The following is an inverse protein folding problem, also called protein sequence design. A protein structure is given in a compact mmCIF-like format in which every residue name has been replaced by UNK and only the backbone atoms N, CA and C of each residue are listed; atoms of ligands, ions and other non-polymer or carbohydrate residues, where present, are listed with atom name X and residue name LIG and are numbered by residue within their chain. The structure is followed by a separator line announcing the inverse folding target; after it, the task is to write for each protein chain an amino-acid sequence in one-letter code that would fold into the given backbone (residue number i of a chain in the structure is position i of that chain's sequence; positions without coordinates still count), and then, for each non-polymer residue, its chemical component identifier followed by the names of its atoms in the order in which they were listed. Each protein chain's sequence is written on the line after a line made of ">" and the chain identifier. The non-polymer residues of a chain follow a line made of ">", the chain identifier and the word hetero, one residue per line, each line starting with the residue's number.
data_IF_477513300132
#
_entry.id   IF_477513300132
#
_cell.length_a   1.000
_cell.length_b   1.000
_cell.length_c   1.000
_cell.angle_alpha   90.00
_cell.angle_beta   90.00
_cell.angle_gamma   90.00
#
_symmetry.space_group_name_H-M   'P 1'
#
loop_
_entity.id
_entity.type
_entity.pdbx_description
1 polymer ?
#
# COMPACT_ATOMS: atom_id res chain seq x y z
N UNK A 1 -10.46 22.69 18.69
CA UNK A 1 -12.35 22.98 18.80
C UNK A 1 -11.89 23.97 17.45
N UNK A 2 -12.14 23.60 16.35
CA UNK A 2 -12.54 24.80 15.38
C UNK A 2 -13.84 25.56 15.51
N UNK A 3 -13.67 26.82 15.98
CA UNK A 3 -15.31 27.08 15.43
C UNK A 3 -15.18 27.62 14.41
N UNK A 4 -16.56 27.66 14.00
CA UNK A 4 -16.88 28.34 12.69
C UNK A 4 -17.58 29.68 12.62
N UNK A 5 -17.23 30.88 11.69
CA UNK A 5 -17.61 31.54 11.37
C UNK A 5 -18.70 32.85 12.39
N UNK A 6 -19.75 31.67 12.69
CA UNK A 6 -20.48 32.13 13.67
C UNK A 6 -20.35 31.71 14.62
N UNK A 7 -19.11 31.20 15.48
CA UNK A 7 -19.00 31.28 16.89
C UNK A 7 -19.51 29.68 17.17
N UNK A 8 -19.94 29.04 16.73
CA UNK A 8 -20.44 27.81 17.13
C UNK A 8 -19.84 26.75 17.37
N UNK A 9 -19.34 25.66 18.35
CA UNK A 9 -18.36 24.57 18.36
C UNK A 9 -19.22 23.65 16.84
N UNK A 10 -17.99 23.45 16.27
CA UNK A 10 -18.00 22.05 15.34
C UNK A 10 -18.45 21.07 15.98
N UNK A 11 -19.00 20.40 15.33
CA UNK A 11 -19.17 18.58 15.61
C UNK A 11 -17.96 18.15 15.68
N UNK A 12 -17.64 17.26 17.14
CA UNK A 12 -16.21 16.36 17.63
C UNK A 12 -16.05 15.06 16.50
N UNK A 13 -17.44 14.69 16.39
CA UNK A 13 -17.53 13.52 15.50
C UNK A 13 -19.06 13.67 14.19
N UNK A 14 -18.61 12.75 13.44
CA UNK A 14 -19.10 12.34 12.32
C UNK A 14 -19.62 10.54 12.43
N UNK A 15 -20.83 10.15 12.42
CA UNK A 15 -21.46 8.68 11.99
C UNK A 15 -21.69 8.66 10.86
N UNK A 16 -21.02 7.68 10.20
CA UNK A 16 -21.40 7.17 8.82
C UNK A 16 -22.18 5.49 9.04
N UNK A 17 -23.32 5.83 8.42
CA UNK A 17 -23.57 4.30 8.51
C UNK A 17 -24.05 3.78 7.05
N UNK A 18 -23.66 2.61 6.90
CA UNK A 18 -24.22 1.84 5.55
C UNK A 18 -24.54 0.66 6.07
N UNK A 19 -25.95 0.29 5.14
CA UNK A 19 -26.59 -1.14 5.20
C UNK A 19 -26.01 -1.31 3.78
N UNK A 20 -25.63 -2.57 4.05
CA UNK A 20 -25.41 -3.78 3.18
C UNK A 20 -26.24 -5.42 3.11
N UNK A 21 -26.54 -4.96 2.25
CA UNK A 21 -27.71 -6.32 1.46
C UNK A 21 -26.86 -6.55 0.40
N UNK A 22 -26.03 -8.10 1.26
CA UNK A 22 -25.46 -9.49 0.91
C UNK A 22 -26.55 -10.31 0.06
N UNK A 23 -25.92 -11.20 -0.83
CA UNK A 23 -26.50 -12.61 -0.66
C UNK A 23 -27.03 -13.49 0.75
N UNK A 24 -26.18 -13.42 1.97
CA UNK A 24 -26.42 -14.12 2.72
C UNK A 24 -27.48 -13.34 3.59
N UNK A 25 -27.05 -12.76 3.94
CA UNK A 25 -28.07 -11.64 4.85
C UNK A 25 -27.90 -10.07 4.86
N UNK A 26 -28.96 -9.29 5.04
CA UNK A 26 -28.18 -7.87 5.49
C UNK A 26 -27.32 -7.61 6.58
N UNK A 27 -26.37 -6.35 6.21
CA UNK A 27 -25.35 -6.18 7.38
C UNK A 27 -25.49 -4.50 7.55
N UNK A 28 -25.40 -4.09 8.69
CA UNK A 28 -25.39 -2.94 9.12
C UNK A 28 -24.06 -2.47 9.57
N UNK A 29 -23.62 -1.57 9.03
CA UNK A 29 -21.73 -1.24 9.59
C UNK A 29 -22.39 0.76 9.88
N UNK A 30 -21.45 0.69 11.04
CA UNK A 30 -21.41 1.97 11.85
C UNK A 30 -20.09 2.19 12.09
N UNK A 31 -19.62 3.53 11.59
CA UNK A 31 -18.27 4.14 11.82
C UNK A 31 -18.60 5.34 12.36
N UNK A 32 -18.11 5.65 13.72
CA UNK A 32 -18.18 6.86 14.28
C UNK A 32 -16.57 7.33 14.67
N UNK A 33 -16.28 8.63 13.51
CA UNK A 33 -15.16 9.55 13.34
C UNK A 33 -15.15 10.46 14.38
N UNK A 34 -14.08 10.64 14.98
CA UNK A 34 -14.31 11.57 16.51
C UNK A 34 -12.68 11.89 16.58
N UNK A 35 -13.18 13.11 16.64
CA UNK A 35 -11.79 14.43 16.25
C UNK A 35 -10.85 14.06 17.27
N UNK A 36 -9.71 14.19 17.10
CA UNK A 36 -8.54 13.74 18.38
C UNK A 36 -8.29 12.63 19.06
N UNK A 37 -9.46 11.53 18.87
CA UNK A 37 -9.43 10.34 19.59
C UNK A 37 -9.74 9.26 18.34
N UNK A 38 -9.77 7.42 19.20
CA UNK A 38 -9.85 6.92 17.81
C UNK A 38 -11.01 6.69 17.23
N UNK A 39 -10.89 5.83 15.82
CA UNK A 39 -12.71 5.89 15.41
C UNK A 39 -13.21 5.03 16.13
N UNK A 40 -14.50 4.85 15.94
CA UNK A 40 -15.33 3.58 16.52
C UNK A 40 -16.03 3.05 15.73
N UNK A 41 -16.29 1.65 16.22
CA UNK A 41 -17.33 0.83 14.69
C UNK A 41 -18.29 -0.11 15.18
N UNK A 42 -19.54 -0.44 14.70
CA UNK A 42 -19.97 -1.20 15.47
C UNK A 42 -20.74 -1.79 13.79
N UNK A 43 -20.94 -3.56 13.85
CA UNK A 43 -21.37 -4.43 13.19
C UNK A 43 -22.13 -4.79 13.48
N UNK A 44 -23.81 -4.94 12.72
CA UNK A 44 -24.88 -5.02 13.31
C UNK A 44 -25.49 -4.73 14.30
N UNK A 45 -24.98 -3.23 14.91
CA UNK A 45 -25.11 -2.72 16.32
C UNK A 45 -23.98 -3.19 17.00
N UNK A 46 -23.73 -4.53 17.14
CA UNK A 46 -22.81 -4.94 18.32
C UNK A 46 -21.36 -4.00 17.77
N UNK A 47 -20.86 -3.64 19.11
CA UNK A 47 -19.35 -2.74 18.96
C UNK A 47 -18.51 -3.69 18.34
N UNK A 48 -17.29 -3.21 17.63
CA UNK A 48 -16.21 -3.95 16.82
C UNK A 48 -15.27 -3.55 16.58
N UNK A 49 -14.29 -3.67 16.47
CA UNK A 49 -12.68 -2.61 15.74
C UNK A 49 -13.13 -2.44 14.37
N UNK A 50 -12.28 -1.04 13.96
CA UNK A 50 -12.69 -0.39 13.03
C UNK A 50 -11.54 -1.54 11.81
N UNK A 51 -11.11 -2.12 12.28
CA UNK A 51 -9.89 -3.32 11.14
C UNK A 51 -10.74 -4.57 11.18
N UNK A 52 -11.79 -5.42 11.81
CA UNK A 52 -12.82 -6.06 11.88
C UNK A 52 -13.80 -5.85 10.60
N UNK A 53 -14.26 -4.22 10.13
CA UNK A 53 -15.12 -4.39 9.20
C UNK A 53 -14.16 -3.78 7.99
N UNK A 54 -12.62 -4.47 7.62
CA UNK A 54 -12.13 -4.30 6.67
C UNK A 54 -12.59 -5.59 5.35
N UNK A 55 -12.48 -5.61 4.32
CA UNK A 55 -13.35 -6.58 3.42
C UNK A 55 -14.79 -6.75 3.58
N UNK A 56 -15.47 -6.30 4.14
CA UNK A 56 -16.87 -6.83 4.60
C UNK A 56 -17.42 -5.88 3.12
N UNK A 57 -16.90 -4.79 2.82
CA UNK A 57 -17.71 -3.82 1.92
C UNK A 57 -16.39 -3.43 1.10
N UNK A 58 -15.80 -4.23 -0.25
CA UNK A 58 -15.05 -3.54 -1.05
C UNK A 58 -15.29 -2.33 -1.99
N UNK A 59 -14.96 -1.24 -1.44
CA UNK A 59 -15.30 0.17 -2.21
C UNK A 59 -13.98 0.28 -3.19
N UNK A 60 -13.82 0.79 -4.55
CA UNK A 60 -13.18 1.20 -5.18
C UNK A 60 -13.65 2.81 -5.96
N UNK A 61 -13.30 3.67 -5.18
CA UNK A 61 -13.73 5.53 -5.49
C UNK A 61 -12.62 5.71 -6.61
N UNK A 62 -12.12 6.10 -7.53
CA UNK A 62 -12.45 7.45 -8.52
C UNK A 62 -12.49 8.61 -7.85
N UNK A 63 -11.58 9.63 -7.69
CA UNK A 63 -11.40 10.88 -8.14
C UNK A 63 -10.37 11.60 -8.26
N UNK A 64 -10.49 13.02 -8.30
CA UNK A 64 -9.46 13.89 -9.15
C UNK A 64 -7.97 13.85 -8.02
N UNK A 65 -8.18 13.60 -7.13
CA UNK A 65 -6.88 13.63 -5.74
C UNK A 65 -6.03 12.20 -6.56
N UNK A 66 -6.61 11.07 -7.09
CA UNK A 66 -6.23 10.33 -7.73
C UNK A 66 -5.29 10.15 -8.63
N UNK A 67 -4.86 11.60 -9.84
CA UNK A 67 -3.76 12.20 -10.44
C UNK A 67 -2.47 12.25 -9.38
N UNK A 68 -2.52 12.19 -8.52
CA UNK A 68 -1.42 12.38 -7.19
C UNK A 68 -0.78 10.79 -7.42
N UNK A 69 -1.07 9.79 -7.88
CA UNK A 69 -0.83 8.24 -7.91
C UNK A 69 0.12 8.36 -9.37
N UNK A 70 -0.59 9.04 -9.78
CA UNK A 70 1.07 9.06 -11.25
C UNK A 70 2.10 10.60 -11.03
N UNK A 71 1.47 11.31 -10.32
CA UNK A 71 2.95 12.61 -10.45
C UNK A 71 3.76 12.63 -8.63
N UNK A 72 2.64 12.42 -8.18
CA UNK A 72 3.46 12.45 -6.61
C UNK A 72 4.56 11.74 -6.05
N UNK A 73 4.94 11.07 -5.27
CA UNK A 73 6.04 10.48 -4.45
C UNK A 73 5.63 9.41 -4.73
N UNK A 74 6.68 8.30 -3.96
CA UNK A 74 6.53 6.97 -4.03
C UNK A 74 5.35 6.52 -2.76
N UNK A 75 5.29 7.53 -1.92
CA UNK A 75 4.68 6.81 -0.85
C UNK A 75 3.01 7.35 -1.04
N UNK A 76 2.71 7.54 -2.30
CA UNK A 76 1.28 8.01 -2.36
C UNK A 76 0.97 6.30 -2.99
N UNK A 77 1.40 6.03 -4.06
CA UNK A 77 1.76 4.47 -4.64
C UNK A 77 2.07 3.74 -3.82
N UNK A 78 2.81 3.37 -2.85
CA UNK A 78 2.92 2.64 -1.46
C UNK A 78 1.54 2.47 -0.85
N UNK A 79 0.98 3.31 -0.50
CA UNK A 79 -0.14 3.57 -0.03
C UNK A 79 -1.20 2.96 -0.50
N UNK A 80 -1.65 3.03 -1.73
CA UNK A 80 -2.70 2.68 -2.74
C UNK A 80 -2.37 1.22 -3.40
N UNK A 81 -0.81 0.74 -3.17
CA UNK A 81 -0.55 -0.71 -2.91
C UNK A 81 -1.24 -1.37 -1.41
N UNK A 82 -0.81 -0.90 -0.39
CA UNK A 82 -1.23 -1.25 0.99
C UNK A 82 -2.56 -1.23 1.14
N UNK A 83 -3.54 -0.49 0.74
CA UNK A 83 -4.83 -0.19 0.64
C UNK A 83 -5.57 -2.11 -0.10
N UNK A 84 -5.13 -1.57 -1.60
CA UNK A 84 -5.43 -2.79 -1.92
C UNK A 84 -5.29 -4.02 -1.55
N UNK A 85 -3.78 -4.38 -1.08
CA UNK A 85 -3.65 -5.47 -0.50
C UNK A 85 -4.26 -6.06 1.14
N UNK A 86 -4.78 -4.75 1.81
CA UNK A 86 -5.67 -4.86 2.77
C UNK A 86 -6.94 -5.37 2.22
N UNK A 87 -7.34 -5.00 1.21
CA UNK A 87 -8.66 -4.93 1.36
C UNK A 87 -9.19 -6.49 0.07
N UNK A 88 -8.04 -6.70 -0.27
CA UNK A 88 -7.68 -8.11 -0.63
C UNK A 88 -7.67 -9.09 0.37
N UNK A 89 -7.24 -8.87 1.79
CA UNK A 89 -6.43 -9.55 1.91
C UNK A 89 -6.34 -8.77 3.80
N UNK A 90 -7.30 -8.87 4.85
CA UNK A 90 -8.08 -8.43 5.80
C UNK A 90 -6.78 -8.46 7.04
N UNK A 91 -6.49 -9.63 6.93
CA UNK A 91 -5.21 -10.76 7.33
C UNK A 91 -3.98 -9.27 7.78
N UNK A 92 -3.85 -8.91 6.57
CA UNK A 92 -2.39 -8.48 6.17
C UNK A 92 -2.54 -6.52 6.33
N UNK A 93 -3.85 -6.61 7.40
CA UNK A 93 -3.65 -4.84 8.11
C UNK A 93 -3.05 -4.74 8.88
N UNK A 94 -2.97 -5.95 9.91
CA UNK A 94 -1.93 -6.38 10.95
C UNK A 94 -0.24 -6.26 11.04
N UNK A 95 0.01 -6.95 10.16
CA UNK A 95 0.84 -7.21 9.24
C UNK A 95 1.90 -5.56 8.94
N UNK A 96 0.53 -4.67 8.37
CA UNK A 96 1.37 -3.43 7.96
C UNK A 96 1.44 -2.35 9.02
N UNK A 97 0.31 -2.26 10.16
CA UNK A 97 0.35 -1.69 11.55
C UNK A 97 1.42 -2.22 12.47
N UNK A 98 2.17 -3.06 12.15
CA UNK A 98 2.88 -3.41 13.05
C UNK A 98 4.45 -2.96 12.67
N UNK A 99 4.04 -3.08 11.12
CA UNK A 99 5.47 -2.14 9.82
C UNK A 99 5.78 -1.09 10.67
N UNK A 100 4.63 -0.13 10.65
CA UNK A 100 4.62 0.99 10.92
C UNK A 100 5.02 0.80 12.19
N UNK A 101 4.95 0.39 13.20
CA UNK A 101 5.29 0.84 14.32
C UNK A 101 6.81 0.39 14.53
N UNK A 102 6.75 -0.71 14.24
CA UNK A 102 8.63 -0.96 14.49
C UNK A 102 9.58 -0.28 13.56
N UNK A 103 9.45 0.37 12.31
CA UNK A 103 9.68 1.35 11.41
C UNK A 103 9.68 2.34 12.33
N UNK A 104 8.71 3.08 13.06
CA UNK A 104 8.65 4.50 13.71
C UNK A 104 9.64 4.29 14.90
N UNK A 105 9.47 3.06 16.00
CA UNK A 105 10.73 3.23 16.86
C UNK A 105 12.01 2.49 16.27
N UNK A 106 12.46 2.25 15.04
CA UNK A 106 13.45 1.89 14.85
C UNK A 106 14.11 3.49 14.02
N UNK A 107 13.15 4.21 13.60
CA UNK A 107 13.46 5.39 13.33
C UNK A 107 13.77 6.45 14.45
N UNK A 108 13.35 6.31 15.70
CA UNK A 108 13.49 7.09 17.11
C UNK A 108 14.97 6.54 17.24
N UNK A 109 15.07 5.35 17.36
CA UNK A 109 16.36 4.72 17.97
C UNK A 109 17.83 5.32 17.17
N UNK A 110 17.66 5.48 15.80
CA UNK A 110 18.64 5.52 14.94
C UNK A 110 18.91 7.43 14.66
N UNK A 111 17.33 7.89 15.43
CA UNK A 111 18.21 9.17 15.60
C UNK A 111 18.23 9.61 17.09
N UNK A 112 18.33 8.46 17.71
CA UNK A 112 18.61 8.84 19.30
C UNK A 112 20.20 8.61 19.82
N UNK A 113 20.50 7.95 18.94
CA UNK A 113 21.97 7.02 18.31
C UNK A 113 23.07 8.09 18.21
N UNK A 114 22.84 9.34 17.64
CA UNK A 114 23.78 10.31 16.99
C UNK A 114 24.04 11.05 18.56
N UNK A 115 23.27 10.74 19.74
CA UNK A 115 23.69 11.38 20.80
C UNK A 115 24.11 10.52 22.05
N UNK A 116 24.08 9.30 21.87
CA UNK A 116 24.72 8.40 22.66
C UNK A 116 26.42 8.29 22.41
N UNK A 117 26.93 7.89 23.49
CA UNK A 117 28.46 7.10 23.57
C UNK A 117 28.12 6.32 24.61
N UNK A 118 29.66 5.44 25.07
CA UNK A 118 30.33 4.16 25.65
C UNK A 118 28.74 3.51 25.46
N UNK A 119 28.80 2.73 26.83
CA UNK A 119 27.37 1.65 27.25
C UNK A 119 26.34 1.95 26.83
N UNK A 120 25.81 3.38 26.69
CA UNK A 120 24.52 3.77 26.75
C UNK A 120 24.43 3.58 24.69
N UNK A 121 24.90 3.80 24.15
CA UNK A 121 25.15 3.46 22.84
C UNK A 121 25.27 2.10 22.38
N UNK A 122 26.21 0.81 23.24
CA UNK A 122 26.20 -0.26 22.89
C UNK A 122 24.83 -1.14 23.23
N UNK A 123 24.38 -0.55 24.25
CA UNK A 123 22.78 -0.97 24.81
C UNK A 123 21.62 -0.87 23.61
N UNK A 124 22.03 0.45 22.95
CA UNK A 124 20.60 0.83 22.09
C UNK A 124 21.32 -0.16 21.03
N UNK A 125 22.61 -0.71 20.02
CA UNK A 125 22.82 -0.96 19.20
C UNK A 125 22.25 -2.12 19.29
N UNK A 126 22.24 -3.12 20.67
CA UNK A 126 21.39 -4.62 20.55
C UNK A 126 20.39 -4.24 20.63
N UNK A 127 19.53 -3.10 20.88
CA UNK A 127 18.28 -2.87 20.86
C UNK A 127 18.10 -2.67 18.96
N UNK A 128 18.85 -1.96 18.56
CA UNK A 128 18.45 -1.88 17.15
C UNK A 128 18.48 -3.35 16.41
N UNK A 129 19.21 -4.08 16.47
CA UNK A 129 19.59 -6.01 16.58
C UNK A 129 17.88 -6.09 16.04
N UNK A 130 17.44 -6.37 17.68
CA UNK A 130 16.05 -6.66 17.55
C UNK A 130 15.14 -6.05 16.62
N UNK A 131 15.37 -4.66 16.56
CA UNK A 131 14.23 -3.99 15.69
C UNK A 131 14.54 -4.32 14.10
N UNK A 132 15.85 -4.55 13.78
CA UNK A 132 16.23 -5.27 12.40
C UNK A 132 15.71 -6.69 12.11
N UNK A 133 15.53 -7.31 12.62
CA UNK A 133 15.12 -8.64 12.76
C UNK A 133 13.62 -8.36 12.66
N UNK A 134 12.66 -7.69 13.26
CA UNK A 134 11.54 -7.75 13.62
C UNK A 134 11.04 -6.84 12.18
N UNK A 135 11.83 -5.49 11.76
CA UNK A 135 11.25 -5.04 10.40
C UNK A 135 11.71 -5.91 9.42
N UNK A 136 12.91 -6.44 9.22
CA UNK A 136 12.85 -7.20 7.71
C UNK A 136 11.87 -8.64 7.83
N UNK A 137 11.45 -9.04 8.99
CA UNK A 137 10.40 -10.25 8.90
C UNK A 137 9.25 -9.25 8.30
N UNK A 138 8.53 -8.25 8.62
CA UNK A 138 7.56 -7.68 8.42
C UNK A 138 7.09 -7.10 7.36
N UNK A 139 8.65 -6.32 6.54
CA UNK A 139 8.88 -5.95 5.41
C UNK A 139 8.56 -6.86 4.24
N UNK A 140 9.50 -8.16 4.61
CA UNK A 140 8.96 -9.11 3.93
C UNK A 140 7.95 -9.76 3.40
N UNK A 141 6.96 -9.90 4.33
CA UNK A 141 6.15 -10.38 3.90
C UNK A 141 5.02 -9.18 3.17
N UNK A 142 5.07 -7.91 3.67
CA UNK A 142 4.88 -6.83 2.74
C UNK A 142 4.98 -6.75 1.68
N UNK A 143 6.55 -7.10 1.21
CA UNK A 143 6.90 -6.72 -0.20
C UNK A 143 6.31 -8.28 -1.34
N UNK A 144 6.40 -9.56 -0.61
CA UNK A 144 5.30 -10.36 -1.07
C UNK A 144 4.62 -10.52 -1.38
N UNK A 145 3.64 -9.47 -0.59
CA UNK A 145 1.94 -9.46 -1.19
C UNK A 145 2.00 -8.59 -1.91
N UNK A 146 2.54 -7.22 -1.88
CA UNK A 146 2.50 -6.09 -3.02
C UNK A 146 2.93 -6.60 -4.59
N UNK A 147 4.27 -7.35 -4.44
CA UNK A 147 4.47 -8.25 -5.41
C UNK A 147 3.56 -9.07 -6.25
N UNK A 148 2.68 -9.98 -5.51
CA UNK A 148 1.89 -10.14 -5.69
C UNK A 148 0.71 -9.34 -6.39
N UNK A 149 0.07 -8.75 -5.91
CA UNK A 149 -0.81 -7.73 -6.52
C UNK A 149 -0.60 -7.04 -7.41
N UNK A 150 0.92 -6.37 -8.05
CA UNK A 150 1.03 -5.92 -9.05
C UNK A 150 1.06 -6.49 -9.91
N UNK A 151 1.31 -8.01 -9.99
CA UNK A 151 1.56 -9.17 -11.26
C UNK A 151 -0.02 -9.38 -11.22
N UNK A 152 -0.75 -9.85 -10.37
CA UNK A 152 -1.98 -9.73 -10.89
C UNK A 152 -2.70 -8.97 -11.02
N UNK A 153 -3.25 -7.31 -11.02
CA UNK A 153 -2.74 -5.65 -11.40
C UNK A 153 -2.58 -5.53 -12.63
N UNK A 154 -1.54 -6.06 -13.22
CA UNK A 154 -1.01 -5.35 -14.39
C UNK A 154 -1.89 -5.80 -15.49
N UNK A 155 -2.71 -7.23 -15.66
CA UNK A 155 -2.92 -6.96 -17.18
C UNK A 155 -4.41 -6.52 -16.99
N UNK A 156 -5.44 -6.25 -15.87
CA UNK A 156 -6.30 -5.24 -15.85
C UNK A 156 -5.77 -4.18 -16.07
N UNK A 157 -4.66 -3.56 -15.72
CA UNK A 157 -4.48 -2.36 -16.10
C UNK A 157 -4.04 -2.01 -17.46
N UNK A 158 -3.59 -3.00 -17.79
CA UNK A 158 -3.45 -2.50 -19.58
C UNK A 158 -5.09 -2.68 -20.06
N UNK A 159 -5.41 -3.60 -20.23
CA UNK A 159 -7.31 -3.55 -20.53
C UNK A 159 -8.06 -2.74 -20.11
N UNK A 160 -7.59 -1.92 -19.04
CA UNK A 160 -8.51 -0.83 -18.42
C UNK A 160 -8.05 0.90 -19.16
N UNK A 161 -6.80 0.79 -19.29
CA UNK A 161 -5.98 1.57 -20.05
C UNK A 161 -6.64 2.12 -21.56
N UNK A 162 -6.74 1.00 -22.12
CA UNK A 162 -7.20 0.56 -23.61
C UNK A 162 -8.11 0.83 -24.14
N UNK A 163 -9.10 0.63 -22.86
CA UNK A 163 -10.68 0.90 -22.72
C UNK A 163 -10.73 2.51 -22.48
N UNK A 164 -9.93 3.50 -21.84
CA UNK A 164 -10.33 4.58 -21.30
C UNK A 164 -9.46 6.01 -21.97
N UNK A 165 -8.36 5.36 -22.52
CA UNK A 165 -7.61 5.98 -23.07
C UNK A 165 -8.04 5.90 -25.06
N UNK A 166 -7.67 6.99 -25.26
CA UNK A 166 -7.64 6.89 -27.23
C UNK A 166 -6.47 6.87 -27.77
N UNK A 167 -5.27 7.01 -26.45
CA UNK A 167 -4.05 6.61 -27.08
C UNK A 167 -3.74 4.79 -27.41
N UNK A 168 -2.29 4.99 -28.55
CA UNK A 168 -2.55 3.97 -28.55
C UNK A 168 -1.11 3.07 -28.00
N UNK A 169 -0.46 3.71 -26.60
CA UNK A 169 0.42 3.55 -25.68
C UNK A 169 -0.53 1.88 -24.72
N UNK A 170 0.58 1.35 -24.63
CA UNK A 170 0.18 0.07 -23.12
C UNK A 170 0.69 1.11 -21.92
N UNK A 171 -0.39 0.26 -21.03
CA UNK A 171 -0.28 0.90 -19.61
C UNK A 171 0.44 -0.07 -19.22
N UNK A 172 1.14 -0.30 -18.49
CA UNK A 172 1.93 -1.14 -17.77
C UNK A 172 2.92 -0.87 -16.01
N UNK A 173 2.88 -1.81 -14.99
CA UNK A 173 3.51 -1.79 -13.99
C UNK A 173 4.58 -2.09 -13.44
N UNK A 174 5.36 -2.03 -13.47
CA UNK A 174 6.30 -2.79 -12.51
C UNK A 174 6.81 -2.00 -10.55
N UNK A 175 6.82 -2.87 -10.11
CA UNK A 175 7.49 -3.00 -8.83
C UNK A 175 8.77 -2.74 -8.60
N UNK A 176 9.46 -1.70 -7.99
CA UNK A 176 10.88 -1.39 -7.65
C UNK A 176 11.12 -2.04 -6.24
N UNK A 177 11.89 -2.56 -5.85
CA UNK A 177 12.35 -3.05 -4.38
C UNK A 177 13.91 -2.52 -4.31
N UNK A 178 13.56 -1.48 -3.35
CA UNK A 178 14.87 -1.11 -2.77
C UNK A 178 15.77 -1.92 -2.26
N UNK A 179 15.61 -3.18 -2.12
CA UNK A 179 16.20 -4.29 -1.14
C UNK A 179 17.25 -4.43 -2.12
N UNK A 180 16.92 -5.08 -3.79
CA UNK A 180 17.34 -5.16 -4.69
C UNK A 180 18.18 -4.53 -5.37
N UNK A 181 17.55 -3.58 -5.38
CA UNK A 181 18.51 -2.17 -5.73
C UNK A 181 19.68 -1.81 -4.68
N UNK A 182 19.61 -2.05 -3.58
CA UNK A 182 20.89 -2.34 -2.95
C UNK A 182 21.71 -2.67 -2.97
N UNK A 183 21.69 -3.81 -3.48
CA UNK A 183 22.01 -5.63 -3.49
C UNK A 183 23.15 -4.96 -5.44
N UNK A 184 22.78 -4.02 -5.62
CA UNK A 184 23.31 -3.47 -6.82
C UNK A 184 22.56 -4.29 -8.20
N UNK A 185 21.58 -5.11 -8.10
CA UNK A 185 20.41 -5.28 -9.27
C UNK A 185 19.90 -4.17 -9.65
N UNK A 186 20.43 -4.09 -10.91
CA UNK A 186 19.12 -3.13 -11.57
C UNK A 186 18.10 -3.60 -12.18
N UNK A 187 16.74 -2.34 -12.16
CA UNK A 187 15.66 -3.14 -12.67
C UNK A 187 15.72 -3.23 -13.88
N UNK A 188 14.89 -4.21 -14.70
CA UNK A 188 14.58 -4.94 -16.00
C UNK A 188 14.47 -3.89 -16.73
N UNK A 189 14.18 -3.79 -18.35
CA UNK A 189 14.04 -3.19 -19.01
C UNK A 189 12.22 -3.41 -19.10
N UNK A 190 11.39 -2.91 -19.39
CA UNK A 190 10.41 -2.98 -19.15
C UNK A 190 9.21 -3.56 -20.36
N UNK A 191 10.11 -3.54 -21.21
CA UNK A 191 10.00 -4.52 -22.42
C UNK A 191 10.04 -6.21 -22.00
N UNK A 192 11.08 -5.99 -21.12
CA UNK A 192 11.77 -7.38 -21.14
C UNK A 192 10.74 -8.16 -19.92
N UNK A 193 9.59 -9.12 -20.29
CA UNK A 193 9.12 -9.24 -19.18
C UNK A 193 9.27 -10.58 -18.50
N UNK A 194 10.28 -11.20 -19.26
CA UNK A 194 11.26 -12.55 -18.58
C UNK A 194 11.74 -12.39 -17.59
N UNK A 195 12.64 -11.02 -17.29
CA UNK A 195 13.36 -10.31 -16.49
C UNK A 195 12.80 -10.06 -15.13
N UNK A 196 11.55 -9.46 -15.68
CA UNK A 196 10.78 -8.86 -14.68
C UNK A 196 9.97 -9.87 -13.89
N UNK A 197 9.51 -10.77 -14.65
CA UNK A 197 9.50 -11.80 -14.03
C UNK A 197 10.43 -12.74 -12.88
N UNK A 198 11.57 -12.83 -13.41
CA UNK A 198 12.44 -13.43 -12.48
C UNK A 198 13.01 -12.51 -11.07
N UNK A 199 13.26 -10.96 -11.61
CA UNK A 199 13.06 -9.65 -10.41
C UNK A 199 12.10 -9.58 -9.66
N UNK A 200 10.85 -10.01 -10.03
CA UNK A 200 9.96 -10.35 -9.10
C UNK A 200 9.63 -11.88 -8.40
N UNK A 201 9.78 -12.65 -8.85
CA UNK A 201 10.29 -14.36 -8.36
C UNK A 201 11.45 -14.15 -7.23
N UNK A 202 12.30 -13.23 -7.19
CA UNK A 202 13.29 -13.46 -6.23
C UNK A 202 12.78 -12.66 -4.36
N UNK A 203 12.02 -12.14 -4.95
CA UNK A 203 10.91 -11.44 -3.72
C UNK A 203 9.59 -12.16 -3.24
N UNK A 204 9.58 -13.30 -3.53
CA UNK A 204 8.14 -14.01 -3.23
C UNK A 204 8.73 -14.40 -2.34
N UNK A 205 9.85 -15.45 -1.86
CA UNK A 205 9.68 -16.34 -0.74
C UNK A 205 10.30 -15.11 0.51
N UNK A 206 9.19 -15.36 1.19
CA UNK A 206 9.23 -14.47 2.69
C UNK A 206 10.81 -14.60 3.37
N UNK A 207 10.96 -16.32 3.70
CA UNK A 207 12.11 -15.98 4.52
C UNK A 207 13.04 -15.92 3.86
N UNK A 208 13.77 -15.84 2.77
CA UNK A 208 15.05 -15.65 2.07
C UNK A 208 14.91 -14.21 1.50
N UNK A 209 13.81 -13.85 1.73
CA UNK A 209 13.62 -11.39 1.59
C UNK A 209 13.89 -11.20 3.02
N UNK A 210 13.09 -11.68 3.84
CA UNK A 210 13.79 -11.17 5.20
C UNK A 210 14.95 -11.45 5.37
N UNK A 211 15.75 -12.32 5.15
CA UNK A 211 16.96 -12.78 5.42
C UNK A 211 17.91 -11.65 4.61
N UNK A 212 17.82 -11.75 3.54
CA UNK A 212 18.16 -10.85 2.69
C UNK A 212 18.22 -9.25 3.10
N UNK A 213 17.00 -9.20 3.18
CA UNK A 213 17.03 -7.53 3.88
C UNK A 213 17.84 -7.29 5.42
N UNK A 214 17.73 -7.83 6.34
CA UNK A 214 18.44 -8.04 7.86
C UNK A 214 19.89 -7.88 6.99
N UNK A 215 20.51 -8.79 6.17
CA UNK A 215 21.89 -8.61 5.47
C UNK A 215 22.12 -7.52 5.14
N UNK A 216 21.22 -6.72 4.29
CA UNK A 216 21.50 -5.81 3.52
C UNK A 216 21.19 -4.59 4.80
N UNK A 217 20.20 -4.52 5.65
CA UNK A 217 20.60 -3.56 6.95
C UNK A 217 21.96 -3.65 7.58
N UNK A 218 22.36 -4.75 7.81
CA UNK A 218 23.63 -4.90 8.14
C UNK A 218 24.85 -4.29 7.63
N UNK A 219 24.66 -4.42 6.23
CA UNK A 219 25.81 -3.98 5.39
C UNK A 219 25.75 -1.88 5.50
N UNK A 220 24.64 -1.51 5.30
CA UNK A 220 24.05 -0.33 5.48
C UNK A 220 24.01 0.34 6.80
N UNK A 221 24.29 -0.76 7.92
CA UNK A 221 24.52 -0.13 9.08
C UNK A 221 25.28 0.93 9.36
N UNK A 222 26.26 1.28 9.06
CA UNK A 222 27.12 2.82 9.28
C UNK A 222 26.15 4.24 8.87
N UNK A 223 26.11 3.83 7.33
CA UNK A 223 25.60 4.79 6.76
C UNK A 223 24.14 5.13 7.49
N UNK A 224 22.90 3.97 7.71
CA UNK A 224 22.27 4.49 8.50
C UNK A 224 22.00 5.19 10.04
N UNK A 225 23.18 5.00 10.43
CA UNK A 225 23.57 6.00 11.65
C UNK A 225 23.66 7.19 11.51
N UNK A 226 24.62 7.53 10.28
CA UNK A 226 25.66 8.45 10.07
C UNK A 226 24.04 9.51 9.53
N UNK A 227 22.88 9.27 9.15
CA UNK A 227 21.97 9.96 8.25
C UNK A 227 20.55 9.67 8.92
N UNK A 228 20.62 8.62 10.23
CA UNK A 228 19.78 8.67 11.01
C UNK A 228 18.29 8.31 10.61
N UNK A 229 18.12 7.53 9.25
CA UNK A 229 16.96 6.98 8.54
C UNK A 229 17.13 5.94 7.62
N UNK A 230 16.49 5.13 7.93
CA UNK A 230 16.25 3.79 7.61
C UNK A 230 16.29 3.63 5.58
N UNK A 231 17.14 2.44 5.35
CA UNK A 231 17.68 3.18 3.95
C UNK A 231 17.02 2.40 3.30
N UNK A 232 16.70 0.90 3.20
CA UNK A 232 16.45 -0.29 2.71
C UNK A 232 14.60 -0.87 3.55
N UNK A 233 13.80 -1.06 2.75
CA UNK A 233 13.05 -2.41 3.40
C UNK A 233 11.85 -1.63 2.58
N UNK A 234 9.92 -2.57 2.95
CA UNK A 234 8.74 -1.65 2.23
C UNK A 234 8.86 -0.58 2.01
N UNK A 235 9.15 0.13 2.77
CA UNK A 235 8.91 1.60 3.02
C UNK A 235 9.56 2.36 2.48
N UNK A 236 10.84 1.80 1.42
CA UNK A 236 11.54 2.73 0.38
C UNK A 236 11.58 2.44 -1.07
N UNK A 237 10.47 0.83 -0.97
CA UNK A 237 10.35 0.75 -2.18
C UNK A 237 9.07 1.48 -2.96
N UNK A 238 8.55 1.26 -4.51
CA UNK A 238 8.13 1.91 -5.71
C UNK A 238 6.92 1.39 -6.65
N UNK A 239 6.02 1.64 -6.98
CA UNK A 239 5.56 1.03 -8.03
C UNK A 239 5.67 1.72 -9.24
N UNK A 240 6.04 1.84 -10.00
CA UNK A 240 6.58 2.37 -11.40
C UNK A 240 5.58 2.20 -11.95
N UNK A 241 4.56 3.28 -12.46
CA UNK A 241 3.75 3.11 -13.78
C UNK A 241 4.29 3.83 -15.07
N UNK A 242 4.41 3.02 -15.77
CA UNK A 242 4.72 2.92 -17.51
C UNK A 242 3.60 3.01 -18.60
N UNK A 243 3.59 4.36 -19.67
CA UNK A 243 3.30 4.37 -20.81
C UNK A 243 4.03 3.95 -21.54
N UNK A 244 4.02 3.20 -22.80
CA UNK A 244 5.00 2.25 -23.81
C UNK A 244 6.14 1.80 -22.93
N UNK A 245 7.53 2.31 -23.23
CA UNK A 245 8.89 2.27 -22.72
C UNK A 245 9.30 3.20 -21.85
N UNK A 246 8.08 4.31 -21.15
CA UNK A 246 8.39 5.65 -20.61
C UNK A 246 7.67 5.80 -19.41
N UNK A 247 8.24 6.29 -17.97
CA UNK A 247 7.81 6.38 -16.81
C UNK A 247 6.64 7.67 -17.37
N UNK A 248 5.78 7.31 -16.79
CA UNK A 248 4.95 8.02 -16.93
C UNK A 248 4.68 9.23 -15.98
N UNK A 249 5.08 9.43 -14.80
CA UNK A 249 6.05 10.70 -14.41
C UNK A 249 7.08 11.33 -15.11
N UNK A 250 6.26 12.91 -15.47
CA UNK A 250 7.52 13.89 -15.98
C UNK A 250 7.50 13.30 -17.50
N UNK A 251 6.83 12.16 -18.50
CA UNK A 251 6.68 11.80 -19.46
C UNK A 251 4.97 11.72 -19.82
N UNK A 252 4.02 11.40 -19.46
CA UNK A 252 2.79 11.34 -19.30
C UNK A 252 2.05 12.60 -19.60
N UNK A 253 1.30 13.40 -20.94
CA UNK A 253 0.93 14.27 -20.81
C UNK A 253 -0.83 14.07 -19.77
N UNK A 254 -1.40 15.69 -19.71
CA UNK A 254 -2.02 15.38 -18.46
C UNK A 254 -3.59 14.50 -18.98
N UNK A 255 -4.00 14.20 -20.32
CA UNK A 255 -4.81 13.26 -20.35
C UNK A 255 -4.93 12.02 -20.02
N UNK A 256 -3.19 11.70 -20.00
CA UNK A 256 -2.53 10.41 -20.33
C UNK A 256 -2.65 9.79 -18.55
N UNK A 257 -2.05 11.00 -18.23
CA UNK A 257 -2.35 10.66 -16.49
C UNK A 257 -3.49 10.25 -16.18
N UNK A 258 -4.71 11.04 -16.50
CA UNK A 258 -6.21 11.02 -16.15
C UNK A 258 -6.33 9.70 -16.14
N UNK A 259 -6.08 9.33 -17.49
CA UNK A 259 -6.57 8.13 -18.01
C UNK A 259 -5.96 6.57 -17.45
N UNK A 260 -4.50 7.03 -16.87
CA UNK A 260 -3.80 6.19 -16.21
C UNK A 260 -4.26 5.99 -15.00
N UNK A 261 -4.87 7.29 -14.26
CA UNK A 261 -5.23 6.67 -12.60
C UNK A 261 -6.44 6.51 -13.04
N UNK A 262 -7.29 6.92 -13.50
CA UNK A 262 -8.65 6.10 -13.83
C UNK A 262 -8.58 4.34 -13.94
N UNK A 263 -7.95 4.13 -15.23
CA UNK A 263 -7.35 2.49 -15.51
C UNK A 263 -6.83 1.97 -14.13
N UNK A 264 -6.23 2.47 -13.03
CA UNK A 264 -5.60 1.87 -12.39
C UNK A 264 -6.45 1.69 -10.95
N UNK A 265 -7.63 2.37 -11.17
CA UNK A 265 -8.63 2.30 -10.11
C UNK A 265 -9.89 1.18 -10.79
N UNK A 266 -10.35 1.04 -12.00
CA UNK A 266 -10.70 0.54 -13.11
C UNK A 266 -10.16 -1.17 -12.63
N UNK A 267 -8.78 -0.86 -13.02
CA UNK A 267 -8.30 -2.39 -12.71
C UNK A 267 -8.18 -2.76 -11.42
N UNK A 268 -8.47 -2.27 -10.27
CA UNK A 268 -8.33 -2.57 -8.85
C UNK A 268 -9.63 -2.94 -8.59
N UNK A 269 -11.12 -2.27 -9.23
CA UNK A 269 -12.33 -2.77 -9.27
C UNK A 269 -12.77 -4.21 -10.11
N UNK A 270 -11.94 -4.33 -11.16
CA UNK A 270 -12.06 -5.20 -12.02
C UNK A 270 -10.95 -6.92 -11.08
N UNK A 271 -9.93 -6.61 -11.23
CA UNK A 271 -9.08 -7.33 -10.02
C UNK A 271 -10.27 -7.95 -8.57
N UNK A 272 -10.79 -7.01 -7.92
CA UNK A 272 -11.36 -7.83 -6.79
C UNK A 272 -12.71 -8.21 -7.04
N UNK A 273 -13.65 -7.47 -8.47
CA UNK A 273 -14.65 -8.63 -8.45
C UNK A 273 -14.06 -9.66 -9.24
N UNK A 274 -13.43 -10.54 -9.83
CA UNK A 274 -12.87 -11.61 -10.31
C UNK A 274 -11.95 -12.00 -8.93
N UNK A 275 -11.88 -12.01 -8.06
CA UNK A 275 -11.57 -12.26 -6.75
C UNK A 275 -12.74 -12.91 -6.30
N UNK A 276 -13.45 -12.23 -6.07
CA UNK A 276 -15.12 -12.22 -5.29
C UNK A 276 -15.75 -13.45 -6.07
N UNK A 277 -15.42 -13.51 -7.58
CA UNK A 277 -16.43 -14.49 -8.59
C UNK A 277 -15.64 -16.18 -7.79
N UNK A 278 -13.99 -16.10 -7.81
CA UNK A 278 -13.51 -16.92 -7.42
C UNK A 278 -13.65 -17.86 -5.62
N UNK A 279 -14.17 -16.93 -4.88
CA UNK A 279 -14.21 -17.06 -3.78
C UNK A 279 -15.99 -17.03 -3.07
N UNK A 280 -16.86 -17.23 -4.02
CA UNK A 280 -18.14 -17.24 -4.11
C UNK A 280 -18.43 -18.23 -3.77
N UNK A 281 -19.02 -18.84 -2.77
CA UNK A 281 -20.17 -19.88 -2.46
C UNK A 281 -21.58 -19.74 -3.00
N UNK A 282 -21.87 -20.77 -3.69
CA UNK A 282 -23.63 -20.94 -4.16
C UNK A 282 -23.47 -20.02 -5.36
N UNK A 283 -22.21 -18.92 -6.03
CA UNK A 283 -23.08 -18.69 -7.09
C UNK A 283 -23.06 -17.18 -7.23
N UNK A 284 -22.84 -16.67 -5.64
CA UNK A 284 -23.24 -15.67 -5.23
C UNK A 284 -21.83 -14.73 -4.78
N UNK A 285 -21.55 -13.97 -6.19
CA UNK A 285 -20.72 -13.17 -5.69
C UNK A 285 -20.97 -11.51 -4.87
N UNK A 286 -19.86 -11.34 -4.10
CA UNK A 286 -20.38 -10.33 -3.48
C UNK A 286 -19.59 -9.27 -4.37
N UNK A 287 -20.12 -8.27 -5.33
CA UNK A 287 -19.14 -7.59 -6.40
C UNK A 287 -18.59 -6.30 -5.48
N UNK A 288 -17.36 -6.10 -6.18
CA UNK A 288 -17.12 -4.36 -5.10
C UNK A 288 -17.99 -3.68 -5.42
N UNK A 289 -18.12 -2.77 -4.88
CA UNK A 289 -18.70 -0.97 -4.95
C UNK A 289 -18.00 -0.04 -5.40
N UNK A 290 -17.95 0.40 -7.01
CA UNK A 290 -17.56 1.00 -7.84
C UNK A 290 -18.13 2.50 -7.93
N UNK A 291 -17.16 3.78 -7.24
CA UNK A 291 -17.72 5.31 -6.91
C UNK A 291 -16.68 6.06 -8.23
N UNK A 292 -17.88 6.89 -8.71
CA UNK A 292 -16.60 7.61 -9.75
C UNK A 292 -17.39 9.18 -9.35
N UNK A 293 -16.20 9.81 -9.45
CA UNK A 293 -16.37 11.35 -9.03
C UNK A 293 -15.86 12.09 -9.73
N UNK A 294 -16.48 13.37 -10.56
CA UNK A 294 -15.83 14.16 -11.49
C UNK A 294 -15.16 13.23 -12.41
N UNK A 295 -15.64 12.32 -13.16
CA UNK A 295 -15.29 11.84 -14.61
C UNK A 295 -15.26 12.39 -15.76
#
# INVERSE_FOLDING_TARGET
>A
VRRDASGQNQPNAAVIRAKLITAARPQLLEVEIISGKANRARLNRAPTRPTQLLGICRTVLFAPEDLTLVRSDPQVRRRFLDDLVVMMSPRLAGVRADHDKVLAQRSGLLRGLKRKSGSARASALATLDVWDEQLAQLAAQLIAARVKLVRQLRPWVAQSYQTVSLAQSQANLAYRASLLAARGVADPDIADTGAWEDYENSLLDVQATSKALLETMGQLRQRELERAVNLVGAHRDDLTLFLGHLPAKGFASHGEQWSLALALRLASFELMRADSALTSIDGKSEDPILILDDV
#
